data_IF_296270057130
#
_entry.id   IF_296270057130
#
_cell.length_a   1.000
_cell.length_b   1.000
_cell.length_c   1.000
_cell.angle_alpha   90.00
_cell.angle_beta   90.00
_cell.angle_gamma   90.00
#
_symmetry.space_group_name_H-M   'P 1'
#
loop_
_entity.id
_entity.type
_entity.pdbx_description
1 polymer ?
#
# COMPACT_ATOMS: atom_id res chain seq x y z
N UNK A 1 -47.69 -34.89 -1.19
CA UNK A 1 -46.69 -35.08 -1.47
C UNK A 1 -45.83 -33.61 -2.50
N UNK A 2 -46.62 -32.83 -3.28
CA UNK A 2 -46.47 -31.85 -3.48
C UNK A 2 -46.69 -30.40 -2.62
N UNK A 3 -47.36 -30.34 -1.40
CA UNK A 3 -47.14 -29.76 -0.23
C UNK A 3 -45.99 -29.30 0.14
N UNK A 4 -45.43 -31.09 0.76
CA UNK A 4 -44.04 -31.11 1.22
C UNK A 4 -43.27 -30.60 0.25
N UNK A 5 -42.90 -31.01 -0.83
CA UNK A 5 -42.02 -30.84 -1.83
C UNK A 5 -42.17 -28.93 -1.74
N UNK A 6 -43.19 -28.39 -1.89
CA UNK A 6 -42.88 -26.96 -2.04
C UNK A 6 -42.25 -26.38 -0.75
N UNK A 7 -43.08 -26.95 0.36
CA UNK A 7 -42.02 -26.28 1.58
C UNK A 7 -40.71 -26.35 1.66
N UNK A 8 -40.20 -27.78 1.49
CA UNK A 8 -38.92 -28.35 1.39
C UNK A 8 -38.02 -26.61 0.43
N UNK A 9 -38.70 -26.63 -0.60
CA UNK A 9 -38.03 -26.02 -1.57
C UNK A 9 -38.14 -24.67 -1.28
N UNK A 10 -38.75 -23.78 -0.53
CA UNK A 10 -39.19 -22.67 0.00
C UNK A 10 -38.19 -23.06 1.15
N UNK A 11 -37.86 -23.60 2.36
CA UNK A 11 -37.32 -23.58 3.48
C UNK A 11 -35.53 -23.46 2.74
N UNK A 12 -35.37 -24.42 1.73
CA UNK A 12 -34.33 -24.44 1.20
C UNK A 12 -33.60 -22.87 0.44
N UNK A 13 -34.43 -22.37 -0.19
CA UNK A 13 -33.92 -20.84 -0.60
C UNK A 13 -33.76 -20.20 0.39
N UNK A 14 -34.71 -19.72 1.02
CA UNK A 14 -34.20 -19.07 2.69
C UNK A 14 -33.18 -19.04 3.38
N UNK A 15 -32.55 -20.95 3.16
CA UNK A 15 -31.33 -21.12 3.82
C UNK A 15 -30.07 -20.88 2.75
N UNK A 16 -30.41 -20.62 1.94
CA UNK A 16 -28.95 -20.89 0.93
C UNK A 16 -28.88 -18.95 0.95
N UNK A 17 -30.08 -18.08 0.56
CA UNK A 17 -30.20 -16.64 1.12
C UNK A 17 -29.34 -16.07 2.28
N UNK A 18 -29.87 -16.71 3.97
CA UNK A 18 -29.15 -16.52 4.75
C UNK A 18 -28.12 -17.14 5.02
N UNK A 19 -27.07 -18.01 4.02
CA UNK A 19 -26.08 -18.55 4.02
C UNK A 19 -25.19 -17.53 3.28
N UNK A 20 -25.63 -17.27 2.03
CA UNK A 20 -24.68 -15.80 1.21
C UNK A 20 -25.03 -14.93 1.66
N UNK A 21 -25.70 -14.08 2.85
CA UNK A 21 -25.52 -13.19 3.78
C UNK A 21 -24.63 -13.38 4.63
N UNK A 22 -24.80 -14.26 5.40
CA UNK A 22 -23.63 -14.55 6.27
C UNK A 22 -22.06 -14.64 5.68
N UNK A 23 -22.04 -14.80 4.45
CA UNK A 23 -20.79 -15.06 3.46
C UNK A 23 -20.29 -13.46 3.24
N UNK A 24 -20.92 -12.64 2.62
CA UNK A 24 -21.40 -11.42 2.60
C UNK A 24 -20.60 -10.60 3.80
N UNK A 25 -21.38 -11.14 4.67
CA UNK A 25 -20.60 -10.44 6.54
C UNK A 25 -19.76 -10.43 6.79
N UNK A 26 -19.06 -11.69 6.48
CA UNK A 26 -17.71 -12.00 6.78
C UNK A 26 -17.13 -11.25 6.01
N UNK A 27 -17.22 -11.20 4.77
CA UNK A 27 -16.15 -10.94 3.73
C UNK A 27 -15.98 -9.30 3.94
N UNK A 28 -16.81 -8.66 4.24
CA UNK A 28 -16.97 -7.43 4.91
C UNK A 28 -16.21 -6.73 6.21
N UNK A 29 -16.46 -7.96 7.11
CA UNK A 29 -15.69 -7.99 8.16
C UNK A 29 -14.39 -7.44 8.14
N UNK A 30 -13.71 -9.02 7.47
CA UNK A 30 -12.10 -8.98 6.98
C UNK A 30 -11.89 -8.17 5.86
N UNK A 31 -12.28 -7.40 5.06
CA UNK A 31 -11.96 -6.07 4.55
C UNK A 31 -11.67 -4.66 5.56
N UNK A 32 -12.88 -4.88 6.46
CA UNK A 32 -12.84 -3.72 7.67
C UNK A 32 -11.32 -4.07 8.11
N UNK A 33 -10.77 -5.15 8.73
CA UNK A 33 -9.83 -5.40 9.46
C UNK A 33 -8.18 -5.18 8.73
N UNK A 34 -8.62 -5.49 7.54
CA UNK A 34 -7.15 -5.17 6.51
C UNK A 34 -7.37 -3.51 6.15
N UNK A 35 -8.37 -3.19 6.22
CA UNK A 35 -8.50 -1.47 5.94
C UNK A 35 -7.56 -0.84 7.11
N UNK A 36 -8.03 -1.04 8.27
CA UNK A 36 -7.79 -0.24 9.44
C UNK A 36 -6.43 -0.56 9.62
N UNK A 37 -5.79 -2.16 9.35
CA UNK A 37 -4.47 -2.32 9.78
C UNK A 37 -3.84 -2.02 8.39
N UNK A 38 -4.26 -1.97 7.61
CA UNK A 38 -3.03 -0.74 6.42
C UNK A 38 -3.32 1.01 6.95
N UNK A 39 -4.33 1.60 7.59
CA UNK A 39 -4.26 3.07 7.77
C UNK A 39 -3.67 3.33 8.65
N UNK A 40 -3.54 2.36 10.30
CA UNK A 40 -3.11 2.25 11.18
C UNK A 40 -1.52 2.68 10.53
N UNK A 41 -0.98 1.69 10.00
CA UNK A 41 -0.06 1.02 9.59
C UNK A 41 0.42 2.52 8.99
N UNK A 42 -0.65 2.99 7.44
CA UNK A 42 0.11 4.49 6.95
C UNK A 42 0.20 5.62 7.99
N UNK A 43 -0.24 5.63 8.73
CA UNK A 43 -0.09 6.59 10.09
C UNK A 43 1.09 6.61 10.99
N UNK A 44 1.69 5.60 11.13
CA UNK A 44 2.78 4.93 12.19
C UNK A 44 4.01 4.96 11.18
N UNK A 45 3.92 4.50 9.49
CA UNK A 45 5.04 5.23 8.85
C UNK A 45 5.39 6.53 8.52
N UNK A 46 4.22 7.15 8.23
CA UNK A 46 4.32 8.73 8.63
C UNK A 46 5.48 9.31 9.77
N UNK A 47 4.74 8.98 10.70
CA UNK A 47 5.49 9.29 12.24
C UNK A 47 6.64 8.65 12.03
N UNK A 48 7.11 7.39 11.56
CA UNK A 48 8.19 7.19 11.90
C UNK A 48 9.22 7.49 10.99
N UNK A 49 8.76 7.73 9.33
CA UNK A 49 9.25 9.05 8.43
C UNK A 49 9.62 10.36 9.15
N UNK A 50 8.62 10.66 10.31
CA UNK A 50 8.90 12.47 10.57
C UNK A 50 9.83 12.15 11.45
N UNK A 51 10.25 11.25 12.47
CA UNK A 51 11.49 10.65 13.54
C UNK A 51 12.40 10.92 13.00
N UNK A 52 12.71 10.20 11.42
CA UNK A 52 13.43 9.24 11.08
C UNK A 52 13.91 8.01 11.24
N UNK A 53 12.97 7.60 12.18
CA UNK A 53 13.12 6.09 12.69
C UNK A 53 13.03 4.74 11.36
N UNK A 54 12.33 5.53 10.27
CA UNK A 54 12.06 4.54 8.93
C UNK A 54 12.56 5.10 7.90
N UNK A 55 13.43 4.55 7.48
CA UNK A 55 14.09 5.06 6.00
C UNK A 55 13.65 4.96 4.59
N UNK A 56 13.40 6.01 3.63
CA UNK A 56 13.24 5.91 2.82
C UNK A 56 14.02 5.28 1.35
N UNK A 57 13.13 4.16 1.18
CA UNK A 57 13.95 3.50 -0.01
C UNK A 57 14.10 4.37 -1.35
N UNK A 58 15.58 5.06 -1.77
CA UNK A 58 15.83 5.45 -3.49
C UNK A 58 15.49 4.59 -4.36
N UNK A 59 14.62 4.60 -5.57
CA UNK A 59 15.10 3.91 -6.36
C UNK A 59 16.91 4.42 -6.89
N UNK A 60 17.36 3.35 -6.16
CA UNK A 60 18.90 3.39 -6.74
C UNK A 60 19.14 3.19 -7.89
N UNK A 61 19.76 3.40 -9.09
CA UNK A 61 19.84 2.76 -10.36
C UNK A 61 21.14 1.68 -10.15
N UNK A 62 21.09 0.99 -10.56
CA UNK A 62 21.85 -0.24 -10.34
C UNK A 62 23.53 -0.32 -10.72
N UNK A 63 24.34 0.45 -9.83
CA UNK A 63 25.70 0.66 -10.13
C UNK A 63 26.06 -0.55 -10.82
N UNK A 64 26.01 -0.74 -12.19
CA UNK A 64 26.94 -1.62 -12.75
C UNK A 64 27.99 -0.94 -13.01
N UNK A 65 29.29 -1.30 -12.35
CA UNK A 65 30.65 -1.11 -13.33
C UNK A 65 30.34 -1.71 -14.66
N UNK A 66 30.79 -1.14 -15.37
CA UNK A 66 32.30 -0.91 -16.29
C UNK A 66 32.78 0.37 -17.34
N UNK A 67 34.01 0.90 -17.18
CA UNK A 67 34.99 1.19 -17.90
C UNK A 67 34.29 2.49 -18.77
N UNK A 68 35.00 3.78 -18.30
CA UNK A 68 35.56 3.99 -19.60
C UNK A 68 35.34 5.64 -19.92
N UNK A 69 36.05 6.44 -19.30
CA UNK A 69 36.23 7.67 -19.65
C UNK A 69 36.57 8.08 -20.76
N UNK A 70 35.74 9.20 -21.85
CA UNK A 70 36.30 10.39 -22.08
C UNK A 70 35.13 11.41 -23.16
N UNK A 71 34.88 12.21 -22.72
CA UNK A 71 34.19 13.66 -23.53
C UNK A 71 32.74 13.62 -23.80
N UNK A 72 32.58 14.76 -23.99
CA UNK A 72 31.60 15.50 -24.71
C UNK A 72 29.98 16.12 -24.09
N UNK A 73 30.85 17.46 -23.64
CA UNK A 73 29.33 18.07 -23.83
C UNK A 73 28.46 17.90 -24.43
N UNK A 74 27.07 17.68 -24.04
CA UNK A 74 26.32 18.80 -24.71
C UNK A 74 24.53 17.88 -23.79
N UNK A 75 24.48 17.67 -22.60
CA UNK A 75 23.39 17.66 -21.94
C UNK A 75 22.48 18.85 -22.24
N UNK A 76 21.64 18.90 -22.82
CA UNK A 76 20.55 19.73 -23.46
C UNK A 76 19.75 19.55 -22.38
N UNK A 77 19.53 20.42 -21.24
CA UNK A 77 18.32 20.03 -20.57
C UNK A 77 16.84 19.89 -21.56
N UNK A 78 16.34 18.54 -20.91
CA UNK A 78 15.62 18.59 -21.91
C UNK A 78 14.34 19.23 -21.00
N UNK A 79 13.28 19.73 -21.57
CA UNK A 79 11.93 20.35 -20.91
C UNK A 79 11.41 19.04 -20.86
N UNK A 80 11.18 18.13 -19.71
CA UNK A 80 9.83 17.65 -19.40
C UNK A 80 10.08 16.42 -19.54
N UNK A 81 11.61 15.63 -18.77
CA UNK A 81 11.20 13.93 -18.46
C UNK A 81 10.10 14.09 -17.26
N UNK A 82 8.83 12.76 -17.40
CA UNK A 82 7.92 13.03 -16.73
C UNK A 82 8.34 12.14 -15.54
N UNK A 83 7.58 13.10 -13.90
CA UNK A 83 8.15 13.12 -13.12
C UNK A 83 8.60 11.31 -12.73
N UNK A 84 9.15 10.42 -12.53
CA UNK A 84 8.99 8.90 -12.23
C UNK A 84 8.61 8.81 -11.45
N UNK A 85 7.49 8.54 -11.01
CA UNK A 85 6.62 8.15 -10.13
C UNK A 85 7.71 6.83 -9.23
N UNK A 86 7.20 6.58 -8.01
CA UNK A 86 7.81 5.26 -7.30
C UNK A 86 7.50 4.08 -7.85
N UNK A 87 8.01 3.68 -7.88
CA UNK A 87 7.34 1.95 -8.22
C UNK A 87 8.07 0.91 -7.40
N UNK A 88 8.59 0.85 -6.48
CA UNK A 88 9.13 -0.55 -5.67
C UNK A 88 7.92 -0.75 -5.17
N UNK A 89 6.89 -0.67 -4.66
CA UNK A 89 5.99 -0.97 -4.52
C UNK A 89 4.96 -1.40 -5.56
N UNK A 90 5.58 -1.63 -6.50
CA UNK A 90 4.79 -2.65 -7.67
C UNK A 90 5.43 -4.07 -7.87
N UNK A 91 6.72 -3.96 -7.46
CA UNK A 91 7.76 -5.24 -7.45
C UNK A 91 7.07 -6.16 -6.98
N UNK A 92 7.33 -7.62 -7.46
CA UNK A 92 6.67 -8.40 -6.47
C UNK A 92 8.23 -9.30 -6.01
N UNK A 93 7.81 -9.91 -4.71
CA UNK A 93 6.15 -9.84 -3.88
C UNK A 93 6.26 -8.23 -3.25
N UNK A 94 5.13 -7.55 -3.56
CA UNK A 94 4.87 -6.25 -2.71
C UNK A 94 5.01 -6.26 -1.59
N UNK A 95 5.65 -4.90 -1.00
CA UNK A 95 6.54 -5.00 0.60
C UNK A 95 6.76 -5.98 1.21
N UNK A 96 7.12 -7.49 0.28
CA UNK A 96 8.36 -8.49 0.78
C UNK A 96 9.78 -8.51 1.40
N UNK A 97 9.86 -6.52 0.27
CA UNK A 97 11.40 -6.42 0.60
C UNK A 97 11.45 -6.23 1.75
N UNK A 98 12.80 -6.40 2.05
CA UNK A 98 13.31 -6.05 3.65
C UNK A 98 13.36 -4.60 4.04
N UNK A 99 13.18 -3.62 2.94
CA UNK A 99 13.18 -1.83 3.54
C UNK A 99 11.45 -1.80 3.65
N UNK A 100 10.68 -2.76 3.90
CA UNK A 100 9.30 -2.18 4.19
C UNK A 100 8.94 -2.86 5.85
N UNK A 101 8.86 -1.17 6.23
CA UNK A 101 9.20 -1.24 7.77
C UNK A 101 7.75 -1.99 8.36
N UNK A 102 7.57 -2.41 9.23
CA UNK A 102 6.41 -3.44 9.99
C UNK A 102 6.05 -2.53 11.41
N UNK A 103 5.53 -1.09 11.39
CA UNK A 103 5.06 -0.46 12.73
C UNK A 103 4.61 -1.30 13.78
N UNK A 104 4.14 -2.11 13.55
CA UNK A 104 3.48 -3.03 14.73
C UNK A 104 4.39 -4.51 14.12
N UNK A 105 3.93 -4.75 16.40
CA UNK A 105 4.40 -6.61 15.71
C UNK A 105 3.24 -7.37 15.75
N UNK A 106 2.64 -6.76 16.28
CA UNK A 106 0.86 -7.45 15.58
C UNK A 106 -0.33 -6.92 15.43
N UNK A 107 -1.38 -7.16 14.69
CA UNK A 107 -2.96 -6.50 14.70
C UNK A 107 -3.97 -7.15 15.01
N UNK A 108 -4.69 -6.33 15.98
CA UNK A 108 -6.25 -7.39 16.23
C UNK A 108 -6.57 -7.90 15.32
N UNK A 109 -6.85 -9.60 15.17
CA UNK A 109 -7.76 -10.47 13.97
C UNK A 109 -6.81 -10.22 12.93
N UNK A 110 -5.87 -9.93 12.81
CA UNK A 110 -5.47 -10.29 11.48
C UNK A 110 -4.43 -11.16 11.55
N UNK A 111 -4.53 -12.07 9.94
CA UNK A 111 -3.77 -13.17 9.81
C UNK A 111 -2.07 -12.76 9.88
N UNK A 112 -1.70 -11.28 9.54
CA UNK A 112 -0.26 -10.55 9.35
C UNK A 112 -0.31 -9.22 9.88
N UNK A 113 0.92 -9.10 10.47
CA UNK A 113 1.08 -7.53 10.80
C UNK A 113 0.61 -6.46 9.62
N UNK A 114 0.20 -5.13 9.82
CA UNK A 114 0.75 -4.46 8.69
C UNK A 114 1.81 -4.11 8.11
N UNK A 115 2.30 -3.66 7.10
CA UNK A 115 3.82 -3.19 7.08
C UNK A 115 3.30 -2.17 5.83
N UNK A 116 4.17 -1.34 5.72
CA UNK A 116 4.65 -0.38 4.73
C UNK A 116 5.74 -0.21 3.69
N UNK A 117 6.11 0.35 3.21
CA UNK A 117 6.83 1.43 2.07
C UNK A 117 7.21 2.37 2.07
N UNK A 118 8.24 3.32 1.93
CA UNK A 118 8.05 4.56 2.02
C UNK A 118 9.25 4.62 1.14
N UNK A 119 9.07 6.14 0.09
CA UNK A 119 10.04 5.96 -1.16
C UNK A 119 9.88 7.13 -1.40
N UNK A 120 11.72 7.58 -1.41
CA UNK A 120 11.30 8.77 -2.07
C UNK A 120 11.02 9.50 -3.09
N UNK A 121 10.56 10.74 -3.36
CA UNK A 121 9.90 10.85 -4.36
C UNK A 121 10.86 12.20 -5.12
N UNK A 122 11.90 12.24 -5.19
CA UNK A 122 12.82 13.99 -5.66
C UNK A 122 12.37 14.90 -6.26
N UNK A 123 11.47 14.79 -7.05
CA UNK A 123 10.44 15.47 -8.07
C UNK A 123 9.73 16.05 -7.80
N UNK A 124 8.76 15.57 -6.87
CA UNK A 124 7.40 15.93 -6.42
C UNK A 124 7.21 17.44 -5.59
N UNK A 125 6.41 18.64 -6.20
CA UNK A 125 6.36 19.50 -5.36
C UNK A 125 5.76 19.42 -3.92
N UNK A 126 6.99 20.09 -3.08
CA UNK A 126 7.09 21.37 -3.16
C UNK A 126 8.80 21.68 -3.53
N UNK A 127 9.70 22.64 -4.08
CA UNK A 127 10.84 22.72 -4.05
C UNK A 127 11.92 22.66 -2.84
N UNK A 128 11.54 22.89 -2.14
CA UNK A 128 12.06 23.01 -0.72
C UNK A 128 11.91 21.88 0.37
N UNK A 129 11.49 21.26 0.08
CA UNK A 129 11.17 20.10 0.14
C UNK A 129 11.17 18.44 0.28
N UNK A 130 10.86 17.27 0.84
CA UNK A 130 11.21 15.86 0.43
C UNK A 130 9.85 15.22 -0.17
N UNK A 131 9.58 15.11 -0.81
CA UNK A 131 8.65 14.59 -1.27
C UNK A 131 8.65 12.89 -0.58
N UNK A 132 7.66 12.51 -0.59
CA UNK A 132 7.67 10.79 -0.46
C UNK A 132 6.08 10.07 -0.64
N UNK A 133 6.38 9.33 -1.28
CA UNK A 133 5.24 8.19 -1.26
C UNK A 133 5.31 7.16 -0.26
N UNK A 134 4.16 7.15 0.58
CA UNK A 134 3.74 5.95 1.79
C UNK A 134 2.80 5.04 0.91
N UNK A 135 3.55 3.45 0.71
CA UNK A 135 2.08 2.58 0.80
C UNK A 135 2.63 1.47 1.84
N UNK A 136 0.92 1.56 2.02
CA UNK A 136 0.54 0.40 3.20
C UNK A 136 0.25 -0.70 2.78
N UNK A 137 -0.10 -1.77 3.47
CA UNK A 137 -0.56 -3.07 3.48
C UNK A 137 -1.20 -3.45 4.80
N UNK A 138 -2.53 -3.84 4.39
CA UNK A 138 -2.69 -4.32 5.96
C UNK A 138 -4.11 -5.84 5.46
N UNK A 139 -3.62 -6.57 6.14
CA UNK A 139 -4.21 -8.25 6.12
C UNK A 139 -5.77 -8.25 7.13
N UNK A 140 -6.56 -8.90 6.19
CA UNK A 140 -7.60 -9.38 7.28
C UNK A 140 -7.33 -10.53 8.07
N UNK A 141 -8.22 -10.85 8.85
CA UNK A 141 -8.67 -12.60 9.35
C UNK A 141 -8.14 -13.58 8.26
N UNK A 142 -8.39 -13.41 6.78
CA UNK A 142 -7.64 -14.38 6.05
C UNK A 142 -6.95 -13.37 4.66
N UNK A 143 -5.28 -14.38 4.72
CA UNK A 143 -4.75 -13.81 3.94
C UNK A 143 -4.66 -13.32 2.54
N UNK A 144 -5.81 -14.06 2.06
CA UNK A 144 -6.20 -13.67 0.78
C UNK A 144 -6.95 -12.30 0.68
N UNK A 145 -7.43 -11.68 1.78
CA UNK A 145 -8.20 -10.69 1.79
C UNK A 145 -7.16 -9.40 2.47
N UNK A 146 -6.48 -8.82 1.45
CA UNK A 146 -5.40 -7.68 1.86
C UNK A 146 -6.04 -6.18 1.06
N UNK A 147 -5.79 -5.48 1.99
CA UNK A 147 -6.09 -3.95 1.59
C UNK A 147 -4.62 -3.05 1.42
N UNK A 148 -4.70 -2.20 0.40
CA UNK A 148 -3.27 -1.07 0.04
C UNK A 148 -3.70 0.01 0.05
N UNK A 149 -3.07 0.85 0.41
CA UNK A 149 -3.39 2.37 0.79
C UNK A 149 -2.23 2.97 0.26
N UNK A 150 -2.33 4.19 -0.04
CA UNK A 150 -1.20 5.23 -0.75
C UNK A 150 -1.44 6.89 -0.22
N UNK A 151 -0.34 6.63 0.15
CA UNK A 151 -1.06 8.96 0.57
C UNK A 151 1.26 9.24 0.09
N UNK A 152 0.74 10.51 -0.65
CA UNK A 152 1.48 11.12 -0.79
C UNK A 152 2.20 12.03 -0.10
N UNK A 153 3.30 12.50 0.73
CA UNK A 153 3.17 13.42 2.22
C UNK A 153 4.57 13.82 1.44
N UNK A 154 4.49 15.58 1.88
CA UNK A 154 5.75 16.49 1.35
C UNK A 154 6.11 17.31 2.94
N UNK A 155 7.76 16.85 3.20
CA UNK A 155 7.99 17.11 4.47
C UNK A 155 8.78 18.07 4.25
N UNK A 156 8.87 18.75 5.00
CA UNK A 156 9.89 20.06 5.47
C UNK A 156 9.98 20.53 6.71
N UNK A 157 11.62 20.89 7.11
CA UNK A 157 11.65 20.86 8.20
C UNK A 157 11.33 19.52 9.30
N UNK A 158 11.32 18.76 9.21
CA UNK A 158 10.77 17.81 9.91
C UNK A 158 8.98 17.72 10.31
N UNK A 159 8.35 18.33 8.84
CA UNK A 159 6.59 18.63 9.41
C UNK A 159 6.45 18.41 7.97
N UNK A 160 4.98 17.67 7.73
CA UNK A 160 4.13 17.76 6.75
C UNK A 160 3.72 18.79 6.63
N UNK A 161 4.06 19.24 5.34
CA UNK A 161 3.51 20.56 4.68
C UNK A 161 2.60 19.92 3.54
N UNK A 162 2.74 19.47 2.20
CA UNK A 162 1.48 18.64 1.73
C UNK A 162 1.19 17.30 1.97
N UNK A 163 -0.41 16.46 2.22
CA UNK A 163 -0.55 15.59 2.28
C UNK A 163 -1.53 15.27 1.25
N UNK A 164 -1.14 14.54 -0.02
CA UNK A 164 -2.02 14.24 -0.84
C UNK A 164 -2.74 12.79 -0.49
N UNK A 165 -3.79 12.69 -0.68
CA UNK A 165 -4.36 11.01 -1.23
C UNK A 165 -4.18 10.21 -2.39
N UNK A 166 -3.91 9.24 -2.55
CA UNK A 166 -3.63 8.34 -3.84
C UNK A 166 -5.08 7.18 -3.78
N UNK A 167 -5.23 7.13 -5.12
CA UNK A 167 -6.85 6.03 -4.98
C UNK A 167 -5.60 4.83 -4.44
N UNK A 168 -6.97 4.07 -3.49
CA UNK A 168 -6.34 2.91 -3.15
C UNK A 168 -5.95 1.61 -3.70
N UNK A 169 -4.55 1.46 -4.02
CA UNK A 169 -3.84 0.80 -5.22
C UNK A 169 -4.34 -0.84 -4.86
N UNK A 170 -5.09 -1.07 -5.50
CA UNK A 170 -5.26 -2.58 -5.19
C UNK A 170 -4.33 -3.53 -6.35
N UNK A 171 -3.59 -3.87 -5.76
CA UNK A 171 -2.82 -4.78 -6.38
C UNK A 171 -3.34 -6.18 -6.40
N UNK A 172 -4.29 -6.40 -7.12
CA UNK A 172 -5.00 -7.46 -7.71
C UNK A 172 -4.10 -8.65 -8.34
N UNK A 173 -3.56 -9.56 -7.49
CA UNK A 173 -3.04 -10.95 -8.38
C UNK A 173 -3.66 -12.11 -8.11
#
# INVERSE_FOLDING_TARGET
MAVSAAVAASTAIWFESALTESRRTRALSDRLIAFHAADAALGACTVALLRGTALASSAREPQGELHGELKGELQSELPGQPQREPTMWQRAPALAHPDAFQPFADWPMAAQSPRCLIEAWPDADPPDGRAYLITARGVGAQASSAVWLQTQVAVRGGRVVAQRWRRVAALHR
#
